data_IF_359542353428
#
_entry.id   IF_359542353428
#
_cell.length_a   1.000
_cell.length_b   1.000
_cell.length_c   1.000
_cell.angle_alpha   90.00
_cell.angle_beta   90.00
_cell.angle_gamma   90.00
#
_symmetry.space_group_name_H-M   'P 1'
#
loop_
_entity.id
_entity.type
_entity.pdbx_description
1 polymer ?
#
# COMPACT_ATOMS: atom_id res chain seq x y z
N UNK A 1 -15.11 8.95 13.62
CA UNK A 1 -14.02 8.42 13.02
C UNK A 1 -14.64 7.50 11.84
N UNK A 2 -14.09 6.93 10.53
CA UNK A 2 -14.63 6.57 9.66
C UNK A 2 -14.07 5.23 9.91
N UNK A 3 -13.80 4.66 10.64
CA UNK A 3 -13.62 2.97 10.87
C UNK A 3 -14.52 2.34 11.92
N UNK A 4 -15.55 3.38 12.38
CA UNK A 4 -16.87 2.84 13.14
C UNK A 4 -17.90 2.90 11.77
N UNK A 5 -17.65 3.43 10.47
CA UNK A 5 -18.40 3.03 9.62
C UNK A 5 -18.31 1.59 8.89
N UNK A 6 -16.88 1.41 8.91
CA UNK A 6 -16.63 0.03 8.53
C UNK A 6 -16.89 -1.40 9.17
N UNK A 7 -16.97 -1.22 10.82
CA UNK A 7 -17.22 -1.58 11.63
C UNK A 7 -19.07 -2.05 11.57
N UNK A 8 -19.74 -0.89 11.29
CA UNK A 8 -21.22 -0.82 10.93
C UNK A 8 -21.78 -1.79 10.05
N UNK A 9 -21.02 -1.42 8.75
CA UNK A 9 -21.04 -2.03 7.20
C UNK A 9 -20.88 -3.73 7.35
N UNK A 10 -19.44 -3.80 7.92
CA UNK A 10 -18.78 -5.02 8.43
C UNK A 10 -20.45 -6.17 8.83
N UNK A 11 -21.12 -5.53 10.04
CA UNK A 11 -21.95 -5.85 10.57
C UNK A 11 -22.86 -6.41 9.50
N UNK A 12 -23.54 -5.38 9.02
CA UNK A 12 -24.53 -5.45 8.18
C UNK A 12 -24.53 -6.44 6.96
N UNK A 13 -23.32 -6.03 6.20
CA UNK A 13 -22.77 -6.99 5.17
C UNK A 13 -21.96 -8.15 5.20
N UNK A 14 -21.95 -8.02 6.38
CA UNK A 14 -20.72 -9.62 6.16
C UNK A 14 -19.36 -8.98 6.29
N UNK A 15 -18.22 -10.19 6.14
CA UNK A 15 -16.75 -9.89 5.98
C UNK A 15 -16.54 -9.12 4.69
N UNK A 16 -17.17 -9.30 3.35
CA UNK A 16 -16.45 -8.90 2.44
C UNK A 16 -17.68 -7.97 1.62
N UNK A 17 -17.63 -6.94 1.55
CA UNK A 17 -18.77 -5.89 1.33
C UNK A 17 -18.07 -4.90 0.10
N UNK A 18 -18.84 -4.31 -0.20
CA UNK A 18 -18.24 -3.21 -1.48
C UNK A 18 -18.97 -2.04 -0.84
N UNK A 19 -18.26 -0.72 -0.99
CA UNK A 19 -18.09 0.39 -0.82
C UNK A 19 -17.99 1.20 -2.01
N UNK A 20 -18.56 2.19 -2.42
CA UNK A 20 -18.22 3.02 -3.57
C UNK A 20 -17.91 4.47 -2.96
N UNK A 21 -16.25 4.49 -3.37
CA UNK A 21 -15.35 5.72 -3.41
C UNK A 21 -15.72 6.56 -4.19
N UNK A 22 -16.60 7.81 -4.57
CA UNK A 22 -16.86 7.89 -5.51
C UNK A 22 -17.54 7.47 -6.43
N UNK A 23 -17.38 7.23 -7.90
CA UNK A 23 -18.06 6.69 -8.94
C UNK A 23 -17.04 5.10 -8.91
N UNK A 24 -16.29 4.90 -8.13
CA UNK A 24 -15.38 3.99 -8.03
C UNK A 24 -15.48 2.74 -7.14
N UNK A 25 -16.00 1.33 -7.90
CA UNK A 25 -16.64 0.17 -6.57
C UNK A 25 -15.29 -0.25 -5.17
N UNK A 26 -15.29 0.01 -4.26
CA UNK A 26 -13.95 -0.71 -3.71
C UNK A 26 -14.30 -1.56 -3.15
N UNK A 27 -13.40 -3.01 -2.86
CA UNK A 27 -14.61 -4.35 -2.05
C UNK A 27 -13.54 -4.07 -0.96
N UNK A 28 -14.01 -4.21 0.16
CA UNK A 28 -13.20 -4.11 1.81
C UNK A 28 -13.44 -5.53 2.07
N UNK A 29 -11.92 -5.95 2.02
CA UNK A 29 -11.79 -7.04 3.20
C UNK A 29 -11.97 -6.99 4.60
N UNK A 30 -12.71 -7.55 5.02
CA UNK A 30 -12.61 -7.56 6.65
C UNK A 30 -12.63 -8.40 7.67
N UNK A 31 -11.96 -9.41 6.96
CA UNK A 31 -11.77 -10.86 8.14
C UNK A 31 -10.45 -11.33 7.57
N UNK A 32 -9.67 -11.49 8.76
CA UNK A 32 -8.35 -11.53 8.48
C UNK A 32 -7.82 -12.52 8.15
N UNK A 33 -8.59 -14.29 7.89
CA UNK A 33 -8.03 -15.06 6.83
C UNK A 33 -8.21 -14.86 5.48
N UNK A 34 -9.04 -14.22 5.25
CA UNK A 34 -9.11 -13.55 3.76
C UNK A 34 -8.24 -12.94 3.26
N UNK A 35 -7.84 -11.39 4.25
CA UNK A 35 -6.82 -10.67 4.05
C UNK A 35 -5.67 -11.34 3.87
N UNK A 36 -5.24 -12.75 4.78
CA UNK A 36 -3.77 -13.12 4.49
C UNK A 36 -3.88 -14.28 2.96
N UNK A 37 -4.82 -14.95 2.44
CA UNK A 37 -5.22 -15.61 1.55
C UNK A 37 -5.39 -14.49 0.21
N UNK A 38 -5.67 -13.59 0.48
CA UNK A 38 -5.63 -12.19 -0.63
C UNK A 38 -4.52 -11.47 -1.07
N UNK A 39 -3.39 -10.63 0.06
CA UNK A 39 -2.90 -10.26 -0.14
C UNK A 39 -1.45 -10.53 0.12
N UNK A 40 -0.82 -11.49 0.94
CA UNK A 40 -0.13 -12.45 0.91
C UNK A 40 -0.27 -13.91 0.49
N UNK A 41 -1.14 -14.50 0.11
CA UNK A 41 -0.61 -15.54 -0.38
C UNK A 41 -1.11 -15.60 -1.97
N UNK A 42 -1.63 -14.96 -2.67
CA UNK A 42 -1.96 -14.30 -3.77
C UNK A 42 -1.60 -12.94 -4.00
N UNK A 43 -0.36 -12.76 -3.39
CA UNK A 43 0.16 -11.09 -3.25
C UNK A 43 0.45 -10.47 -4.73
N UNK A 44 0.56 -11.27 -5.59
CA UNK A 44 0.78 -10.70 -7.13
C UNK A 44 -0.28 -10.28 -7.85
N UNK A 45 -1.41 -11.23 -7.38
CA UNK A 45 -2.71 -10.77 -7.91
C UNK A 45 -3.26 -9.27 -7.70
N UNK A 46 -2.77 -8.80 -6.52
CA UNK A 46 -3.51 -8.21 -5.47
C UNK A 46 -2.68 -7.15 -5.22
N UNK A 47 -1.44 -6.76 -6.13
CA UNK A 47 -0.37 -6.29 -6.13
C UNK A 47 -0.11 -5.02 -6.21
N UNK A 48 -1.37 -4.62 -7.37
CA UNK A 48 -1.52 -3.53 -7.76
C UNK A 48 -1.82 -2.14 -6.90
N UNK A 49 -1.62 -1.06 -7.55
CA UNK A 49 -1.95 0.03 -6.87
C UNK A 49 -3.34 0.94 -6.83
N UNK A 50 -4.11 1.26 -6.21
CA UNK A 50 -5.18 2.25 -6.05
C UNK A 50 -5.04 3.40 -6.71
N UNK A 51 -5.78 3.69 -8.28
CA UNK A 51 -5.41 4.51 -9.29
C UNK A 51 -6.68 5.43 -8.47
N UNK A 52 -6.72 7.03 -7.32
CA UNK A 52 -7.28 7.75 -7.88
C UNK A 52 -7.26 9.18 -8.51
N UNK A 53 -7.72 9.16 -9.92
CA UNK A 53 -7.73 10.24 -10.44
C UNK A 53 -7.60 11.60 -9.85
N UNK A 54 -8.00 12.25 -8.81
CA UNK A 54 -7.62 13.18 -7.97
C UNK A 54 -6.18 13.11 -7.03
N UNK A 55 -5.65 11.65 -7.09
CA UNK A 55 -4.80 11.83 -6.54
C UNK A 55 -3.02 11.70 -7.24
N UNK A 56 -3.58 11.49 -8.70
CA UNK A 56 -2.71 11.62 -9.82
C UNK A 56 -2.74 13.15 -10.35
N UNK A 57 -3.39 13.90 -9.90
CA UNK A 57 -3.59 15.41 -10.12
C UNK A 57 -3.17 16.14 -9.33
N UNK A 58 -2.88 15.83 -8.24
CA UNK A 58 -2.14 15.93 -6.93
C UNK A 58 -0.65 16.33 -6.91
N UNK A 59 0.13 14.90 -7.94
CA UNK A 59 1.04 14.58 -8.08
C UNK A 59 1.53 15.04 -9.46
N UNK A 60 0.77 16.17 -10.28
CA UNK A 60 0.64 16.44 -11.12
C UNK A 60 0.93 15.42 -12.78
N UNK A 61 0.33 14.19 -12.42
CA UNK A 61 -0.02 12.98 -13.50
C UNK A 61 1.51 12.32 -13.66
N UNK A 62 2.43 12.85 -12.49
CA UNK A 62 3.79 11.50 -12.44
C UNK A 62 2.89 10.58 -11.78
N UNK A 63 2.83 9.10 -12.63
CA UNK A 63 2.42 7.94 -11.73
C UNK A 63 3.96 7.39 -11.31
N UNK A 64 5.12 8.24 -11.50
CA UNK A 64 6.78 7.68 -10.76
C UNK A 64 6.95 7.21 -9.46
N UNK A 65 7.67 6.50 -9.24
CA UNK A 65 8.02 5.91 -7.49
C UNK A 65 7.39 4.66 -7.04
N UNK A 66 7.94 4.78 -5.82
CA UNK A 66 8.20 3.52 -4.98
C UNK A 66 6.40 3.41 -4.50
N UNK A 67 5.75 4.31 -4.54
CA UNK A 67 4.40 4.57 -4.13
C UNK A 67 2.83 4.08 -4.91
N UNK A 68 2.81 4.86 -6.06
CA UNK A 68 1.73 5.21 -6.92
C UNK A 68 2.04 4.06 -8.22
N UNK A 69 3.44 3.61 -8.16
CA UNK A 69 3.85 2.48 -9.62
C UNK A 69 3.69 1.40 -9.26
N UNK A 70 3.14 0.37 -10.22
CA UNK A 70 2.70 -1.01 -10.08
C UNK A 70 3.63 -1.19 -11.23
N UNK A 71 3.33 -2.73 -11.38
CA UNK A 71 4.42 -3.91 -12.38
C UNK A 71 5.81 -3.81 -12.82
N UNK A 72 6.40 -4.11 -13.97
CA UNK A 72 8.09 -4.53 -13.71
C UNK A 72 9.06 -2.96 -13.10
N UNK A 73 8.06 -1.58 -13.69
CA UNK A 73 8.79 -0.78 -13.21
C UNK A 73 8.78 -0.25 -11.75
N UNK A 74 7.87 -0.87 -10.99
CA UNK A 74 7.54 -0.10 -9.34
C UNK A 74 8.81 -2.06 -9.03
N UNK A 75 8.48 -3.12 -9.80
CA UNK A 75 9.51 -4.08 -9.02
C UNK A 75 11.55 -3.58 -9.20
N UNK A 76 11.52 -3.12 -10.38
CA UNK A 76 12.38 -2.66 -10.61
C UNK A 76 13.24 -1.81 -9.09
N UNK A 77 12.30 -0.81 -9.42
CA UNK A 77 12.26 0.76 -8.46
C UNK A 77 12.59 0.02 -7.11
N UNK A 78 11.46 -0.64 -6.64
CA UNK A 78 11.57 -1.41 -5.20
C UNK A 78 13.10 -1.85 -4.92
N UNK A 79 13.52 -2.86 -6.16
CA UNK A 79 15.09 -3.43 -5.89
C UNK A 79 15.77 -2.82 -5.80
N UNK A 80 15.85 -2.16 -6.45
CA UNK A 80 17.32 -0.73 -6.53
C UNK A 80 17.07 0.20 -5.32
N UNK A 81 15.66 0.65 -4.49
CA UNK A 81 15.63 1.57 -3.71
C UNK A 81 15.90 0.82 -2.27
N UNK A 82 15.92 -0.97 -2.08
CA UNK A 82 15.97 -1.72 -0.77
C UNK A 82 17.00 -1.86 -1.00
N UNK A 83 18.05 -1.93 -2.23
CA UNK A 83 19.65 -1.89 -2.38
C UNK A 83 20.30 -1.08 -1.71
N UNK A 84 19.92 0.15 -1.89
CA UNK A 84 20.40 1.20 -1.48
C UNK A 84 20.43 1.22 0.12
N UNK A 85 19.19 1.35 0.77
CA UNK A 85 18.77 1.52 1.85
C UNK A 85 19.42 0.65 2.97
N UNK A 86 19.42 -1.03 2.53
CA UNK A 86 20.77 -1.63 2.81
C UNK A 86 22.20 -1.25 3.25
N UNK A 87 22.36 -0.63 1.45
CA UNK A 87 23.89 -0.20 1.83
C UNK A 87 24.05 1.08 2.59
N UNK A 88 23.17 1.88 2.80
CA UNK A 88 22.88 2.85 4.16
C UNK A 88 22.64 2.49 4.95
N UNK A 89 22.28 1.28 5.86
CA UNK A 89 22.68 0.52 7.18
C UNK A 89 21.57 0.51 7.44
N UNK A 90 20.25 0.16 6.27
CA UNK A 90 18.68 -0.74 6.87
C UNK A 90 18.88 -1.83 7.37
N UNK A 91 18.66 -2.36 8.58
CA UNK A 91 18.73 -3.16 9.77
C UNK A 91 19.66 -3.57 10.42
N UNK A 92 20.99 -2.41 10.22
CA UNK A 92 21.78 -2.90 11.12
C UNK A 92 22.09 -1.36 11.72
N UNK A 93 23.16 -1.69 12.43
CA UNK A 93 23.27 -0.51 13.66
C UNK A 93 23.99 1.00 12.96
N UNK A 94 24.40 0.82 11.63
CA UNK A 94 24.80 1.93 11.19
C UNK A 94 23.73 3.02 10.70
N UNK A 95 22.51 2.60 10.42
CA UNK A 95 21.33 3.39 10.00
C UNK A 95 20.77 4.40 11.45
N UNK A 96 21.24 3.33 12.60
CA UNK A 96 20.85 4.45 14.02
C UNK A 96 22.15 5.27 14.81
N UNK A 97 23.48 4.65 13.83
CA UNK A 97 24.59 5.98 14.51
C UNK A 97 24.56 6.99 13.19
N UNK A 98 24.22 6.73 11.97
CA UNK A 98 23.52 7.92 10.93
C UNK A 98 22.83 8.98 11.84
N UNK A 99 21.75 8.74 12.28
CA UNK A 99 20.66 9.08 13.30
C UNK A 99 20.82 9.86 14.12
N UNK A 100 21.81 9.36 15.11
CA UNK A 100 22.12 9.71 16.15
C UNK A 100 23.41 11.27 15.76
N UNK A 101 24.41 11.09 15.12
CA UNK A 101 25.15 12.32 14.53
C UNK A 101 24.87 13.26 13.53
N UNK A 102 23.50 13.01 13.42
CA UNK A 102 22.96 14.13 12.79
C UNK A 102 21.76 14.55 13.69
N UNK A 103 21.92 14.48 14.77
CA UNK A 103 20.82 15.35 16.05
C UNK A 103 22.11 15.88 16.63
#
# INVERSE_FOLDING_TARGET
MPEQCFLRWRRKYGNIFTIWLGEQPTVCVAEYNKIIETFQKDGETYSGRFRFEEFNKLIKGISYGLVMTDGELWRGQRRFALQIFRDFGLGKNLMQDKVIIKI
#
